data_IF_994904398861
#
_entry.id   IF_994904398861
#
_cell.length_a   1.000
_cell.length_b   1.000
_cell.length_c   1.000
_cell.angle_alpha   90.00
_cell.angle_beta   90.00
_cell.angle_gamma   90.00
#
_symmetry.space_group_name_H-M   'P 1'
#
loop_
_entity.id
_entity.type
_entity.pdbx_description
1 polymer ?
#
# COMPACT_ATOMS: atom_id res chain seq x y z
N UNK A 1 11.07 -22.85 -8.45
CA UNK A 1 11.47 -20.62 -7.98
C UNK A 1 10.25 -20.64 -6.91
N UNK A 2 9.03 -21.03 -7.26
CA UNK A 2 7.86 -20.55 -6.15
C UNK A 2 7.90 -21.03 -4.20
N UNK A 3 8.58 -22.28 -3.99
CA UNK A 3 8.73 -22.48 -2.78
C UNK A 3 9.53 -21.71 -1.78
N UNK A 4 10.84 -21.18 -2.86
CA UNK A 4 12.40 -20.37 -2.38
C UNK A 4 11.69 -19.00 -2.42
N UNK A 5 10.65 -18.40 -2.85
CA UNK A 5 9.97 -17.20 -3.08
C UNK A 5 9.42 -17.20 -1.74
N UNK A 6 7.90 -17.86 -1.72
CA UNK A 6 7.37 -17.99 -0.59
C UNK A 6 8.33 -18.00 0.87
N UNK A 7 9.25 -18.48 0.94
CA UNK A 7 10.03 -19.20 2.08
C UNK A 7 10.56 -17.96 2.28
N UNK A 8 11.24 -17.18 1.18
CA UNK A 8 12.03 -15.80 1.56
C UNK A 8 11.03 -14.84 1.70
N UNK A 9 9.82 -14.78 1.34
CA UNK A 9 8.88 -13.51 1.92
C UNK A 9 8.30 -14.08 2.67
N UNK A 10 7.94 -15.07 3.36
CA UNK A 10 7.82 -15.47 4.66
C UNK A 10 8.65 -14.85 5.89
N UNK A 11 10.06 -15.24 5.43
CA UNK A 11 11.28 -14.45 6.62
C UNK A 11 11.02 -12.90 6.68
N UNK A 12 10.82 -12.44 5.54
CA UNK A 12 11.16 -10.53 5.08
C UNK A 12 9.57 -10.33 6.31
N UNK A 13 8.18 -10.68 6.11
CA UNK A 13 7.59 -10.45 6.51
C UNK A 13 7.46 -10.69 8.19
N UNK A 14 7.87 -11.97 8.50
CA UNK A 14 7.88 -11.97 9.77
C UNK A 14 9.16 -10.91 10.67
N UNK A 15 9.90 -10.79 10.10
CA UNK A 15 11.19 -9.38 10.87
C UNK A 15 10.67 -8.51 10.60
N UNK A 16 9.80 -7.92 9.29
CA UNK A 16 9.24 -6.35 9.32
C UNK A 16 8.02 -6.68 10.34
N UNK A 17 7.29 -7.34 10.75
CA UNK A 17 6.71 -7.90 11.93
C UNK A 17 7.17 -7.46 13.36
N UNK A 18 8.01 -8.53 13.47
CA UNK A 18 8.93 -7.81 14.28
C UNK A 18 9.88 -6.90 14.78
N UNK A 19 10.48 -5.74 13.41
CA UNK A 19 10.90 -5.13 13.76
C UNK A 19 9.85 -3.61 14.06
N UNK A 20 8.42 -3.74 13.59
CA UNK A 20 7.09 -2.83 14.21
C UNK A 20 6.78 -3.34 15.29
N UNK A 21 6.73 -4.46 16.00
CA UNK A 21 6.54 -4.38 17.63
C UNK A 21 7.64 -3.95 18.58
N UNK A 22 8.99 -3.96 17.64
CA UNK A 22 10.03 -3.56 18.41
C UNK A 22 10.23 -1.89 18.58
N UNK A 23 9.89 -1.49 17.29
CA UNK A 23 9.39 0.06 17.50
C UNK A 23 8.20 1.03 18.40
N UNK A 24 6.39 -0.05 18.26
CA UNK A 24 5.87 -0.08 18.94
C UNK A 24 6.49 -0.47 20.01
N UNK A 25 6.57 -0.81 20.97
CA UNK A 25 7.03 -1.16 22.27
C UNK A 25 8.31 0.15 23.05
N UNK A 26 9.39 0.14 22.09
CA UNK A 26 9.82 1.41 22.32
C UNK A 26 9.22 2.72 22.18
N UNK A 27 8.88 3.15 21.45
CA UNK A 27 7.47 4.37 21.38
C UNK A 27 6.68 4.19 22.15
N UNK A 28 6.39 3.15 23.41
CA UNK A 28 5.46 3.34 24.63
C UNK A 28 6.21 2.82 25.42
N UNK A 29 7.41 2.57 25.65
CA UNK A 29 8.46 2.82 27.32
C UNK A 29 9.10 3.99 27.04
N UNK A 30 9.61 4.38 26.10
CA UNK A 30 10.51 5.57 26.15
C UNK A 30 10.21 6.96 26.34
N UNK A 31 10.30 7.31 27.45
CA UNK A 31 10.04 9.20 27.42
C UNK A 31 10.07 9.81 26.31
N UNK A 32 9.53 10.57 25.67
CA UNK A 32 9.05 11.17 24.55
C UNK A 32 9.84 12.47 24.89
N UNK A 33 10.62 13.02 23.94
CA UNK A 33 11.19 14.64 24.71
C UNK A 33 10.53 15.35 23.68
N UNK A 34 10.02 14.98 22.64
CA UNK A 34 9.01 16.00 22.15
C UNK A 34 7.39 15.78 22.28
N UNK A 35 7.16 14.97 23.17
CA UNK A 35 5.60 14.89 23.20
C UNK A 35 4.57 13.93 22.67
N UNK A 36 5.23 13.50 21.07
CA UNK A 36 4.83 12.68 20.17
C UNK A 36 4.87 11.15 20.67
N UNK A 37 4.22 10.90 21.60
CA UNK A 37 4.82 9.55 21.76
C UNK A 37 3.68 8.31 21.07
N UNK A 38 2.82 8.82 20.47
CA UNK A 38 1.65 8.31 19.48
C UNK A 38 2.38 7.81 18.50
N UNK A 39 3.23 8.84 17.43
CA UNK A 39 4.08 8.69 16.49
C UNK A 39 4.64 7.45 16.02
N UNK A 40 5.59 6.90 17.22
CA UNK A 40 6.17 5.76 16.81
C UNK A 40 5.47 4.43 17.32
N UNK A 41 4.43 4.34 18.34
CA UNK A 41 3.62 3.21 18.59
C UNK A 41 2.61 3.25 17.12
N UNK A 42 2.29 4.46 16.50
CA UNK A 42 1.56 4.17 15.16
C UNK A 42 2.37 3.85 13.91
N UNK A 43 2.94 4.44 13.53
CA UNK A 43 4.20 3.59 13.06
C UNK A 43 4.85 2.34 13.13
N UNK A 44 5.00 2.14 14.63
CA UNK A 44 5.06 0.53 14.63
C UNK A 44 4.11 -0.49 13.98
N UNK A 45 2.77 -0.39 14.52
CA UNK A 45 1.35 -0.98 14.42
C UNK A 45 0.99 -0.90 12.84
N UNK A 46 0.99 -0.15 12.47
CA UNK A 46 1.17 -0.02 10.80
C UNK A 46 2.12 -0.87 10.08
N UNK A 47 3.41 -1.19 10.24
CA UNK A 47 4.34 -1.67 10.22
C UNK A 47 3.66 -3.27 10.31
N UNK A 48 3.38 -3.75 11.40
CA UNK A 48 2.57 -4.93 11.96
C UNK A 48 1.97 -4.97 10.71
N UNK A 49 0.80 -4.49 10.57
CA UNK A 49 -0.28 -4.42 10.10
C UNK A 49 0.52 -4.89 8.06
N UNK A 50 1.18 -3.96 7.89
CA UNK A 50 2.09 -4.32 6.42
C UNK A 50 2.66 -5.31 6.64
N UNK A 51 3.23 -5.88 7.33
CA UNK A 51 4.06 -7.51 7.27
C UNK A 51 2.98 -8.14 7.02
N UNK A 52 1.72 -8.00 7.73
CA UNK A 52 0.17 -9.20 7.89
C UNK A 52 0.29 -9.07 6.20
N UNK A 53 0.34 -8.53 5.38
CA UNK A 53 0.21 -8.31 4.18
C UNK A 53 0.74 -8.88 3.29
N UNK A 54 2.63 -8.74 3.71
CA UNK A 54 3.33 -9.18 3.06
C UNK A 54 3.81 -10.74 3.10
N UNK A 55 2.88 -11.04 4.26
CA UNK A 55 2.83 -12.54 4.68
C UNK A 55 1.56 -13.08 3.92
N UNK A 56 0.50 -13.02 3.98
CA UNK A 56 -0.21 -13.56 2.91
C UNK A 56 0.08 -13.51 1.32
N UNK A 57 0.60 -12.39 0.96
CA UNK A 57 1.33 -12.15 -0.18
C UNK A 57 2.34 -13.46 -0.50
N UNK A 58 3.21 -13.40 0.15
CA UNK A 58 4.10 -14.87 0.72
C UNK A 58 3.53 -16.02 0.43
N UNK A 59 2.80 -16.30 1.23
CA UNK A 59 2.01 -17.63 1.34
C UNK A 59 1.18 -17.78 0.09
N UNK A 60 0.70 -16.68 -1.02
CA UNK A 60 0.21 -16.80 -2.22
C UNK A 60 1.10 -17.20 -3.54
N UNK A 61 2.43 -17.25 -2.84
CA UNK A 61 3.43 -17.38 -4.03
C UNK A 61 3.54 -19.47 -3.79
N UNK A 62 2.98 -20.11 -3.16
CA UNK A 62 3.15 -21.31 -3.28
C UNK A 62 1.91 -21.94 -3.85
N UNK A 63 1.29 -21.12 -4.78
CA UNK A 63 0.12 -21.44 -5.44
C UNK A 63 0.52 -21.39 -6.97
N UNK A 64 0.06 -21.58 -8.00
CA UNK A 64 0.26 -21.58 -9.50
C UNK A 64 -0.72 -20.21 -9.27
N UNK A 65 -0.30 -19.69 -10.23
CA UNK A 65 -0.80 -17.95 -9.95
C UNK A 65 -0.74 -17.84 -11.52
N UNK A 66 -1.48 -17.45 -12.58
CA UNK A 66 -1.71 -16.82 -13.42
C UNK A 66 -0.39 -15.17 -13.28
N UNK A 67 -0.31 -14.82 -14.59
CA UNK A 67 1.35 -13.46 -14.24
C UNK A 67 0.46 -12.22 -13.98
N UNK A 68 -0.56 -12.19 -13.84
CA UNK A 68 -1.30 -11.04 -13.47
C UNK A 68 -1.64 -11.01 -11.75
N UNK A 69 -2.15 -12.17 -11.46
CA UNK A 69 -2.75 -12.08 -10.10
C UNK A 69 -0.84 -12.32 -9.50
N UNK A 70 0.03 -13.04 -10.12
CA UNK A 70 1.18 -13.24 -9.67
C UNK A 70 2.02 -12.05 -9.10
N UNK A 71 2.01 -11.15 -10.34
CA UNK A 71 2.23 -9.61 -10.60
C UNK A 71 1.95 -8.85 -8.91
N UNK A 72 0.40 -8.65 -8.71
CA UNK A 72 -0.28 -8.41 -7.59
C UNK A 72 -0.10 -8.69 -6.45
N UNK A 73 0.38 -9.63 -6.49
CA UNK A 73 1.02 -10.60 -5.15
C UNK A 73 2.48 -10.11 -4.65
N UNK A 74 3.27 -10.26 -6.11
CA UNK A 74 4.27 -9.90 -5.77
C UNK A 74 4.64 -8.45 -5.55
N UNK A 75 3.62 -7.39 -6.01
CA UNK A 75 4.28 -6.30 -5.50
C UNK A 75 3.26 -5.53 -3.84
N UNK A 76 2.46 -6.78 -3.80
CA UNK A 76 1.77 -6.73 -2.24
C UNK A 76 3.00 -7.61 -1.36
N UNK A 77 3.92 -7.84 -2.01
CA UNK A 77 5.30 -8.31 -1.06
C UNK A 77 6.46 -7.19 -0.61
N UNK A 78 6.46 -7.19 -2.04
CA UNK A 78 7.45 -5.74 -2.58
C UNK A 78 7.07 -4.31 -1.85
N UNK A 79 5.89 -4.45 -1.79
CA UNK A 79 5.71 -2.69 -1.08
C UNK A 79 5.59 -2.40 0.50
N UNK A 80 4.92 -3.34 0.98
CA UNK A 80 5.18 -3.42 2.36
C UNK A 80 6.78 -2.68 2.79
N UNK A 81 7.70 -3.98 2.26
CA UNK A 81 9.06 -3.74 2.72
C UNK A 81 9.56 -2.16 2.57
N UNK A 82 9.18 -1.63 1.01
CA UNK A 82 10.00 -0.72 0.67
C UNK A 82 9.07 0.22 1.54
N UNK A 83 7.84 0.58 1.88
CA UNK A 83 7.28 1.64 2.74
C UNK A 83 7.51 1.71 3.64
N UNK A 84 8.01 0.63 4.86
CA UNK A 84 8.90 0.66 5.55
C UNK A 84 9.47 0.98 6.45
N UNK A 85 10.86 1.19 5.25
CA UNK A 85 12.20 1.66 4.60
C UNK A 85 11.75 3.40 5.60
N UNK A 86 10.73 3.77 5.02
CA UNK A 86 10.88 5.45 5.81
C UNK A 86 10.09 5.32 7.14
N UNK A 87 9.57 4.19 7.66
CA UNK A 87 8.99 4.40 8.69
C UNK A 87 10.20 3.85 9.91
N UNK A 88 10.73 2.55 9.66
CA UNK A 88 11.24 1.62 10.76
C UNK A 88 12.65 2.11 10.66
N UNK A 89 13.36 2.57 9.45
CA UNK A 89 14.76 2.85 8.96
C UNK A 89 14.86 1.81 8.66
N UNK A 90 16.65 1.42 9.69
CA UNK A 90 17.58 1.00 9.37
C UNK A 90 16.75 -0.67 9.65
N UNK A 91 15.92 -0.84 10.54
CA UNK A 91 15.77 -2.09 10.70
C UNK A 91 14.94 -2.84 9.56
N UNK A 92 14.15 -2.17 9.10
CA UNK A 92 13.78 -2.37 8.05
C UNK A 92 14.12 -2.72 6.41
N UNK A 93 15.71 -2.43 6.27
CA UNK A 93 16.81 -2.97 5.15
C UNK A 93 16.24 -4.05 4.96
N UNK A 94 16.90 -5.23 6.08
CA UNK A 94 16.89 -6.89 6.00
C UNK A 94 15.56 -7.37 5.31
N UNK A 95 14.38 -6.76 6.03
CA UNK A 95 13.27 -7.45 5.72
C UNK A 95 12.89 -6.77 4.26
N UNK A 96 12.63 -5.37 3.77
CA UNK A 96 12.70 -4.91 3.01
C UNK A 96 13.50 -5.91 1.46
N UNK A 97 14.70 -6.27 1.61
CA UNK A 97 15.37 -6.92 0.90
C UNK A 97 14.77 -7.94 0.49
N UNK A 98 14.74 -8.98 1.34
CA UNK A 98 13.90 -10.11 1.75
C UNK A 98 12.40 -10.03 0.81
N UNK A 99 11.80 -9.42 0.93
CA UNK A 99 10.75 -8.98 0.32
C UNK A 99 10.91 -8.53 -0.86
N UNK A 100 11.39 -7.69 -1.70
CA UNK A 100 11.86 -7.23 -2.84
C UNK A 100 12.11 -8.71 -3.48
N UNK A 101 13.42 -9.37 -3.04
CA UNK A 101 13.77 -10.94 -3.55
C UNK A 101 12.96 -12.06 -3.60
N UNK A 102 11.90 -11.61 -2.63
CA UNK A 102 11.17 -12.89 -2.82
C UNK A 102 9.94 -12.67 -4.39
N UNK A 103 9.55 -11.11 -4.07
CA UNK A 103 8.96 -10.63 -5.35
C UNK A 103 9.74 -10.83 -6.29
N UNK A 104 11.24 -10.86 -6.82
CA UNK A 104 11.63 -10.57 -7.99
C UNK A 104 11.43 -12.09 -8.48
N UNK A 105 11.55 -13.37 -7.28
CA UNK A 105 11.80 -14.32 -7.35
C UNK A 105 10.81 -15.76 -8.18
N UNK A 106 9.26 -14.66 -7.49
CA UNK A 106 8.35 -15.20 -8.08
C UNK A 106 7.45 -14.83 -9.41
N UNK A 107 8.20 -13.84 -9.89
CA UNK A 107 7.78 -13.01 -11.46
C UNK A 107 8.56 -13.69 -12.02
N UNK A 108 9.86 -14.11 -11.93
CA UNK A 108 11.03 -14.48 -12.36
C UNK A 108 10.98 -15.44 -13.75
N UNK A 109 10.32 -16.38 -13.55
CA UNK A 109 9.67 -17.67 -14.50
C UNK A 109 9.07 -16.86 -15.52
N UNK A 110 8.30 -15.19 -15.54
CA UNK A 110 7.58 -15.01 -16.30
C UNK A 110 7.16 -13.24 -16.41
N UNK A 111 8.58 -12.64 -16.56
CA UNK A 111 8.85 -11.18 -16.10
C UNK A 111 8.16 -10.61 -17.08
N UNK A 112 8.15 -10.24 -18.26
CA UNK A 112 7.77 -10.03 -19.45
C UNK A 112 6.44 -9.81 -19.39
N UNK A 113 5.24 -11.20 -18.74
CA UNK A 113 4.17 -10.99 -18.69
C UNK A 113 3.54 -10.47 -17.46
N UNK A 114 4.28 -10.07 -16.36
CA UNK A 114 4.45 -9.72 -14.76
C UNK A 114 4.23 -8.40 -15.34
N UNK A 115 5.29 -7.67 -16.06
CA UNK A 115 5.50 -6.31 -16.66
C UNK A 115 4.11 -6.02 -17.10
N UNK A 116 3.75 -6.77 -18.54
CA UNK A 116 2.80 -6.24 -19.10
C UNK A 116 1.30 -6.14 -18.28
N UNK A 117 0.92 -7.00 -17.13
CA UNK A 117 -0.02 -7.16 -16.79
C UNK A 117 -0.10 -5.95 -15.35
N UNK A 118 1.49 -5.51 -15.04
CA UNK A 118 1.62 -4.48 -14.30
C UNK A 118 1.01 -2.93 -15.39
N UNK A 119 1.90 -3.18 -16.23
CA UNK A 119 1.51 -1.57 -17.28
C UNK A 119 0.55 -1.43 -17.61
N UNK A 120 -0.54 -3.09 -17.36
CA UNK A 120 -1.88 -2.50 -17.76
C UNK A 120 -2.84 -2.15 -16.38
N UNK A 121 -2.66 -2.14 -15.22
CA UNK A 121 -2.95 -2.48 -14.17
C UNK A 121 -2.16 -0.94 -13.31
N UNK A 122 -1.37 -0.26 -14.37
CA UNK A 122 -0.89 0.76 -13.77
C UNK A 122 -1.69 1.97 -13.07
N UNK A 123 -2.72 1.87 -13.13
CA UNK A 123 -3.56 3.30 -12.62
C UNK A 123 -3.91 2.48 -11.03
N UNK A 124 -4.47 1.58 -10.90
CA UNK A 124 -4.26 0.81 -9.81
C UNK A 124 -3.60 0.82 -8.75
N UNK A 125 -2.86 0.37 -9.32
CA UNK A 125 -1.03 0.50 -9.03
C UNK A 125 -0.65 1.59 -8.05
N UNK A 126 -0.61 2.93 -8.65
CA UNK A 126 -0.43 4.10 -8.48
C UNK A 126 -1.35 4.74 -7.42
N UNK A 127 -2.64 4.49 -7.58
CA UNK A 127 -3.75 4.65 -6.27
C UNK A 127 -3.34 4.34 -5.22
N UNK A 128 -2.98 3.14 -5.35
CA UNK A 128 -2.88 2.13 -4.14
C UNK A 128 -1.64 2.42 -3.77
N UNK A 129 -0.83 2.52 -4.14
CA UNK A 129 0.99 3.33 -3.82
C UNK A 129 0.60 4.76 -3.47
N UNK A 130 -0.27 5.81 -3.73
CA UNK A 130 -0.87 7.09 -2.63
C UNK A 130 -1.60 6.72 -1.84
N UNK A 131 -2.42 6.06 -1.48
CA UNK A 131 -3.22 5.22 -0.68
C UNK A 131 -2.10 4.98 0.78
N UNK A 132 -1.43 3.89 0.23
CA UNK A 132 -0.36 3.39 1.04
C UNK A 132 0.37 4.66 1.36
N UNK A 133 0.90 5.81 0.99
CA UNK A 133 1.63 6.62 1.36
C UNK A 133 0.85 7.73 2.24
N UNK A 134 -0.45 7.65 1.98
CA UNK A 134 -1.24 8.37 3.14
C UNK A 134 -1.29 7.61 4.24
N UNK A 135 -1.55 6.11 4.46
CA UNK A 135 -1.54 5.46 5.75
C UNK A 135 -0.36 5.95 6.55
N UNK A 136 0.84 6.29 5.64
CA UNK A 136 2.00 5.93 6.31
C UNK A 136 2.30 7.67 6.75
N UNK A 137 2.12 8.19 6.14
CA UNK A 137 1.61 10.08 6.59
C UNK A 137 1.07 10.07 8.00
N UNK A 138 -0.28 9.70 7.91
CA UNK A 138 -1.15 9.43 8.85
C UNK A 138 -0.67 8.82 10.45
N UNK A 139 0.07 7.44 9.78
CA UNK A 139 0.45 6.95 11.44
C UNK A 139 1.78 7.92 12.03
N UNK A 140 2.11 8.48 11.54
CA UNK A 140 3.24 9.68 12.22
C UNK A 140 2.66 11.04 12.84
N UNK A 141 1.22 11.11 12.63
CA UNK A 141 0.32 12.23 12.41
C UNK A 141 -0.36 12.63 13.66
N UNK A 142 -1.08 13.78 14.45
CA UNK A 142 -1.46 13.82 15.12
C UNK A 142 -2.96 12.77 15.15
N UNK A 143 -3.79 12.44 16.24
CA UNK A 143 -4.63 11.24 16.41
C UNK A 143 -5.98 11.29 15.57
N UNK A 144 -6.39 13.00 15.48
CA UNK A 144 -7.30 13.46 14.46
C UNK A 144 -7.21 13.02 12.87
N UNK A 145 -5.83 13.52 12.42
CA UNK A 145 -5.22 13.65 11.45
C UNK A 145 -4.91 12.48 11.18
N UNK A 146 -4.06 11.31 11.74
CA UNK A 146 -4.22 10.10 11.77
C UNK A 146 -5.91 9.64 10.86
N UNK A 147 -6.86 9.74 12.11
CA UNK A 147 -7.88 9.42 11.57
C UNK A 147 -8.50 9.49 9.99
N UNK A 148 -8.34 10.63 9.85
CA UNK A 148 -8.85 11.06 8.14
C UNK A 148 -7.79 10.69 7.40
N UNK A 149 -6.68 10.50 7.45
CA UNK A 149 -5.60 9.94 7.25
C UNK A 149 -6.02 8.74 6.53
N UNK A 150 -5.77 7.68 7.67
CA UNK A 150 -6.49 6.12 7.61
C UNK A 150 -7.87 5.53 6.65
N UNK A 151 -8.86 6.98 7.20
CA UNK A 151 -10.09 6.68 6.08
C UNK A 151 -9.92 7.05 4.55
N UNK A 152 -8.96 8.10 4.23
CA UNK A 152 -8.71 8.34 3.28
C UNK A 152 -7.94 7.14 2.38
N UNK A 153 -6.81 7.04 2.92
CA UNK A 153 -5.74 6.08 2.24
C UNK A 153 -6.12 5.15 2.27
N UNK A 154 -7.28 4.23 3.14
CA UNK A 154 -8.21 3.12 2.69
C UNK A 154 -8.71 3.36 1.33
N UNK A 155 -9.46 4.47 2.19
CA UNK A 155 -10.67 4.79 0.38
C UNK A 155 -9.67 4.68 -0.86
N UNK A 156 -8.92 5.35 -0.84
CA UNK A 156 -7.74 5.09 -2.26
C UNK A 156 -7.76 3.18 -2.37
N UNK A 157 -7.24 3.07 -1.99
CA UNK A 157 -6.86 1.17 -2.15
C UNK A 157 -8.22 0.25 -2.69
N UNK A 158 -9.39 0.70 -1.65
CA UNK A 158 -10.57 0.10 -1.91
C UNK A 158 -10.66 0.71 -3.78
N UNK A 159 -10.71 2.22 -3.88
CA UNK A 159 -11.15 2.41 -5.26
C UNK A 159 -10.01 1.80 -6.47
N UNK A 160 -9.05 1.25 -5.64
CA UNK A 160 -8.40 0.69 -7.30
C UNK A 160 -8.69 -0.72 -7.44
N UNK A 161 -9.66 -1.32 -6.31
CA UNK A 161 -9.58 -3.03 -6.24
C UNK A 161 -11.11 -3.06 -6.01
N UNK A 162 -12.00 -2.58 -5.60
CA UNK A 162 -13.40 -3.19 -5.03
C UNK A 162 -13.55 -3.22 -6.79
N UNK A 163 -14.26 -4.58 -6.75
CA UNK A 163 -15.39 -4.48 -7.95
C UNK A 163 -16.64 -3.61 -7.62
N UNK A 164 -17.04 -2.51 -7.42
CA UNK A 164 -18.10 -1.53 -7.19
C UNK A 164 -18.66 -0.83 -8.37
N UNK A 165 -19.53 -0.36 -8.07
CA UNK A 165 -20.13 0.66 -9.45
C UNK A 165 -19.46 1.55 -9.45
N UNK A 166 -19.44 2.50 -10.98
CA UNK A 166 -18.27 3.54 -11.21
C UNK A 166 -18.86 5.01 -9.82
N UNK A 167 -19.73 5.05 -9.55
CA UNK A 167 -20.56 6.10 -8.48
C UNK A 167 -19.42 5.69 -6.60
N UNK A 168 -19.96 4.69 -7.23
CA UNK A 168 -18.83 4.21 -5.46
C UNK A 168 -17.50 4.27 -5.92
N UNK A 169 -16.87 3.94 -6.53
CA UNK A 169 -15.23 4.35 -6.95
C UNK A 169 -15.33 5.73 -6.94
N UNK A 170 -16.20 6.82 -7.74
CA UNK A 170 -15.92 7.94 -7.51
C UNK A 170 -15.94 8.50 -6.18
N UNK A 171 -16.85 7.92 -5.52
CA UNK A 171 -17.31 8.66 -3.93
C UNK A 171 -16.05 7.81 -2.84
N UNK A 172 -15.63 7.02 -3.39
CA UNK A 172 -14.19 6.25 -2.17
C UNK A 172 -12.80 7.21 -2.94
N UNK A 173 -12.88 7.54 -4.05
CA UNK A 173 -11.76 8.65 -4.84
C UNK A 173 -11.97 10.22 -4.04
N UNK A 174 -12.96 10.39 -3.69
CA UNK A 174 -13.26 11.66 -3.26
C UNK A 174 -13.03 11.37 -1.70
N UNK A 175 -13.85 10.52 -1.06
CA UNK A 175 -13.50 10.49 -0.08
C UNK A 175 -11.74 9.70 0.53
N UNK A 176 -11.41 9.45 -0.41
CA UNK A 176 -9.82 8.95 -0.40
C UNK A 176 -8.86 10.66 -0.57
N UNK A 177 -9.38 11.74 -1.29
CA UNK A 177 -8.47 12.86 -1.57
C UNK A 177 -8.81 14.28 -0.69
N UNK A 178 -10.54 14.23 -0.67
CA UNK A 178 -11.27 15.35 -0.14
C UNK A 178 -10.83 15.95 0.99
N UNK A 179 -10.97 15.27 1.97
CA UNK A 179 -10.75 15.57 3.49
C UNK A 179 -9.22 15.37 3.90
N UNK A 180 -8.82 15.03 3.47
CA UNK A 180 -7.19 15.07 3.61
C UNK A 180 -6.57 16.33 2.99
N UNK A 181 -7.10 16.56 1.71
CA UNK A 181 -6.76 17.52 1.16
C UNK A 181 -7.26 19.10 2.17
N UNK A 182 -8.37 18.50 2.56
CA UNK A 182 -8.97 20.07 3.02
C UNK A 182 -7.98 20.44 4.45
N UNK A 183 -7.98 19.38 5.38
CA UNK A 183 -7.40 19.16 6.69
C UNK A 183 -5.84 19.86 6.63
N UNK A 184 -5.45 19.06 5.45
CA UNK A 184 -3.40 19.49 5.08
C UNK A 184 -3.27 20.24 4.17
N UNK A 185 -4.50 21.14 3.87
CA UNK A 185 -4.37 22.38 2.89
C UNK A 185 -2.80 23.20 3.10
N UNK A 186 -2.27 23.45 4.07
CA UNK A 186 -1.21 24.11 4.45
C UNK A 186 0.15 23.24 4.31
N UNK A 187 -0.07 22.22 4.17
CA UNK A 187 1.05 21.18 3.69
C UNK A 187 0.85 20.18 2.39
N UNK A 188 1.94 21.23 1.72
CA UNK A 188 1.44 20.64 -0.13
C UNK A 188 1.45 19.26 -0.68
N UNK A 189 2.04 18.18 0.13
CA UNK A 189 1.73 17.05 0.33
C UNK A 189 0.27 16.34 -0.06
N UNK A 190 -0.97 16.46 1.01
CA UNK A 190 -1.76 16.17 0.64
C UNK A 190 -2.16 16.44 -0.89
N UNK A 191 -2.16 18.08 -0.96
CA UNK A 191 -2.94 18.46 -2.11
C UNK A 191 -2.18 17.82 -3.63
N UNK A 192 -1.01 17.50 -3.19
CA UNK A 192 -0.33 17.09 -4.70
C UNK A 192 -0.74 15.26 -5.05
N UNK A 193 -1.23 15.09 -3.71
CA UNK A 193 -1.48 13.70 -3.59
C UNK A 193 -2.83 13.44 -4.91
N UNK A 194 -3.99 14.56 -4.29
CA UNK A 194 -5.10 14.84 -4.72
C UNK A 194 -5.08 14.89 -6.01
N UNK A 195 -3.84 16.11 -6.46
CA UNK A 195 -3.93 16.60 -8.15
C UNK A 195 -3.63 15.07 -9.11
N UNK A 196 -2.28 14.24 -8.39
CA UNK A 196 -2.47 13.09 -9.27
C UNK A 196 -2.99 11.41 -9.11
N UNK A 197 -4.13 11.38 -8.16
CA UNK A 197 -5.02 10.80 -7.57
C UNK A 197 -6.02 10.63 -8.84
N UNK A 198 -6.83 12.05 -8.79
CA UNK A 198 -7.87 12.39 -9.56
C UNK A 198 -7.69 12.02 -10.55
N UNK A 199 -6.84 12.40 -11.70
CA UNK A 199 -6.29 12.37 -12.92
C UNK A 199 -6.35 10.48 -13.18
N UNK A 200 -5.62 10.13 -12.26
CA UNK A 200 -5.46 8.54 -12.09
C UNK A 200 -6.52 7.72 -12.28
N UNK A 201 -7.65 7.92 -10.85
CA UNK A 201 -8.58 8.17 -11.08
C UNK A 201 -10.10 7.82 -12.64
N UNK A 202 -9.59 9.06 -12.82
CA UNK A 202 -10.75 9.95 -13.67
C UNK A 202 -10.11 8.04 -15.26
N UNK A 203 -8.78 7.82 -15.30
CA UNK A 203 -8.34 6.53 -16.34
C UNK A 203 -8.68 5.48 -15.82
N UNK A 204 -8.94 4.87 -14.70
CA UNK A 204 -9.57 3.90 -14.16
C UNK A 204 -10.97 3.94 -14.52
N UNK A 205 -11.77 4.68 -14.37
CA UNK A 205 -13.35 5.41 -14.97
C UNK A 205 -13.55 5.24 -16.37
N UNK A 206 -12.79 5.60 -16.98
CA UNK A 206 -13.25 5.53 -18.49
C UNK A 206 -13.47 4.17 -19.39
N UNK A 207 -12.92 3.29 -19.04
CA UNK A 207 -13.16 1.76 -19.85
C UNK A 207 -14.72 1.89 -19.04
N UNK A 208 -15.12 1.75 -18.13
CA UNK A 208 -16.19 1.57 -17.04
C UNK A 208 -17.56 2.63 -17.90
N UNK A 209 -17.27 3.50 -18.04
CA UNK A 209 -18.29 4.61 -18.69
C UNK A 209 -18.49 4.29 -20.24
N UNK A 210 -17.54 3.83 -20.96
CA UNK A 210 -17.73 3.61 -22.52
C UNK A 210 -18.32 1.94 -22.89
N UNK A 211 -17.94 1.69 -21.73
CA UNK A 211 -18.90 -0.20 -21.68
C UNK A 211 -20.64 -0.03 -21.34
N UNK A 212 -20.64 1.20 -20.93
CA UNK A 212 -22.10 1.26 -20.17
C UNK A 212 -22.83 1.69 -21.50
N UNK A 213 -21.93 3.11 -22.06
CA UNK A 213 -23.00 3.70 -23.00
C UNK A 213 -23.03 2.84 -24.48
N UNK A 214 -22.48 1.65 -24.74
CA UNK A 214 -22.36 0.82 -25.68
C UNK A 214 -23.76 -0.05 -25.29
N UNK A 215 -23.60 -0.42 -24.14
CA UNK A 215 -25.18 -1.27 -23.91
C UNK A 215 -26.31 -0.90 -24.02
N UNK A 216 -26.46 1.07 -23.84
CA UNK A 216 -27.66 1.44 -23.72
C UNK A 216 -27.40 1.81 -25.15
N UNK A 217 -26.91 1.53 -26.11
CA UNK A 217 -27.46 2.03 -27.63
C UNK A 217 -27.59 0.85 -28.49
#
# INVERSE_FOLDING_TARGET
>A
MTRVAARTGTAGAVLLGAAGLVQATLGAVIPDLTGAKLAPVGLGLLTVGLAGVALVAARRFRTELPPGPRAAWALGSAGPGLLCLSTVGVLAWAPAVLLVAAAVLAVADGAAESARAVAAHWPQVLLSALGGFQLLMAAAAPPWVMAVGAVSGTALVLAAWLPARPAVRVGLVLLGTVPLAVVGWYALVPLLVAAVALPIAAAVLRPQATELLRKDA
#
